data_IF_413558044895
#
_entry.id   IF_413558044895
#
_cell.length_a   1.000
_cell.length_b   1.000
_cell.length_c   1.000
_cell.angle_alpha   90.00
_cell.angle_beta   90.00
_cell.angle_gamma   90.00
#
_symmetry.space_group_name_H-M   'P 1'
#
loop_
_entity.id
_entity.type
_entity.pdbx_description
1 polymer ?
#
# COMPACT_ATOMS: atom_id res chain seq x y z
N UNK A 1 15.82 -23.41 -68.87
CA UNK A 1 16.46 -23.30 -67.36
C UNK A 1 16.23 -22.10 -67.21
N UNK A 2 15.76 -21.26 -67.91
CA UNK A 2 15.89 -19.33 -67.61
C UNK A 2 14.33 -19.41 -66.39
N UNK A 3 13.15 -20.25 -66.75
CA UNK A 3 11.92 -19.97 -66.12
C UNK A 3 11.91 -20.53 -64.65
N UNK A 4 13.01 -21.45 -64.22
CA UNK A 4 13.43 -21.89 -62.57
C UNK A 4 13.72 -20.68 -61.75
N UNK A 5 14.91 -19.85 -62.45
CA UNK A 5 15.57 -19.49 -61.87
C UNK A 5 14.80 -17.89 -61.37
N UNK A 6 13.68 -17.33 -62.11
CA UNK A 6 12.76 -16.42 -61.94
C UNK A 6 11.79 -16.60 -60.99
N UNK A 7 10.97 -17.54 -60.88
CA UNK A 7 10.46 -18.04 -59.91
C UNK A 7 11.21 -18.62 -58.44
N UNK A 8 12.31 -18.36 -58.39
CA UNK A 8 13.05 -18.72 -56.67
C UNK A 8 13.45 -17.45 -56.92
N UNK A 9 13.54 -16.22 -57.62
CA UNK A 9 13.89 -15.00 -57.50
C UNK A 9 13.29 -14.27 -56.64
N UNK A 10 11.56 -14.92 -57.38
CA UNK A 10 10.28 -14.06 -56.76
C UNK A 10 10.00 -14.42 -55.36
N UNK A 11 10.03 -15.90 -54.96
CA UNK A 11 9.43 -16.30 -53.89
C UNK A 11 10.79 -15.89 -53.12
N UNK A 12 12.12 -15.98 -52.86
CA UNK A 12 13.02 -15.12 -51.86
C UNK A 12 12.62 -13.74 -51.78
N UNK A 13 11.88 -12.78 -52.75
CA UNK A 13 12.08 -11.48 -52.36
C UNK A 13 10.61 -11.31 -51.66
N UNK A 14 9.52 -12.26 -51.78
CA UNK A 14 8.42 -11.99 -50.97
C UNK A 14 8.49 -12.99 -49.45
N UNK A 15 9.42 -13.54 -49.42
CA UNK A 15 9.38 -14.49 -48.05
C UNK A 15 10.81 -13.25 -47.44
N UNK A 16 11.47 -12.65 -48.06
CA UNK A 16 12.17 -11.18 -47.59
C UNK A 16 11.65 -10.04 -47.03
N UNK A 17 10.71 -9.59 -47.87
CA UNK A 17 9.58 -8.72 -47.33
C UNK A 17 8.85 -9.36 -46.45
N UNK A 18 8.34 -10.72 -46.32
CA UNK A 18 7.50 -10.51 -45.31
C UNK A 18 8.47 -11.05 -44.10
N UNK A 19 9.15 -11.44 -43.95
CA UNK A 19 10.49 -11.21 -42.43
C UNK A 19 10.40 -9.60 -41.81
N UNK A 20 10.29 -8.95 -42.83
CA UNK A 20 10.90 -7.41 -42.71
C UNK A 20 9.34 -6.68 -41.20
N UNK A 21 8.61 -7.28 -41.31
CA UNK A 21 7.53 -7.22 -40.70
C UNK A 21 6.96 -7.67 -39.95
N UNK A 22 7.24 -9.33 -40.00
CA UNK A 22 6.58 -10.51 -39.51
C UNK A 22 7.68 -10.37 -37.83
N UNK A 23 9.10 -10.20 -38.20
CA UNK A 23 9.60 -9.98 -36.76
C UNK A 23 9.33 -8.84 -35.75
N UNK A 24 9.58 -7.94 -35.91
CA UNK A 24 8.88 -6.50 -35.52
C UNK A 24 7.39 -6.91 -35.11
N UNK A 25 6.50 -7.23 -35.52
CA UNK A 25 5.10 -7.31 -35.40
C UNK A 25 5.36 -8.48 -33.76
N UNK A 26 6.24 -9.62 -33.61
CA UNK A 26 6.53 -10.89 -33.00
C UNK A 26 6.80 -10.53 -32.07
N UNK A 27 8.02 -9.65 -32.02
CA UNK A 27 8.83 -9.03 -31.42
C UNK A 27 7.98 -7.74 -30.07
N UNK A 28 7.22 -6.96 -30.90
CA UNK A 28 5.92 -5.94 -29.85
C UNK A 28 5.08 -7.10 -29.43
N UNK A 29 4.36 -8.37 -30.08
CA UNK A 29 3.58 -9.00 -29.53
C UNK A 29 4.26 -9.70 -28.12
N UNK A 30 4.99 -10.65 -28.12
CA UNK A 30 5.97 -11.01 -26.65
C UNK A 30 6.36 -9.65 -25.79
N UNK A 31 6.56 -8.60 -26.52
CA UNK A 31 6.67 -7.66 -25.17
C UNK A 31 5.07 -7.06 -24.82
N UNK A 32 3.69 -6.95 -25.45
CA UNK A 32 2.78 -6.82 -24.53
C UNK A 32 2.62 -8.18 -23.83
N UNK A 33 2.32 -9.03 -24.62
CA UNK A 33 2.39 -10.56 -23.59
C UNK A 33 3.33 -10.46 -21.69
N UNK A 34 4.75 -10.20 -22.09
CA UNK A 34 5.20 -10.09 -21.12
C UNK A 34 4.79 -8.49 -20.04
N UNK A 35 4.36 -7.76 -20.68
CA UNK A 35 4.02 -6.47 -19.98
C UNK A 35 2.34 -7.08 -19.04
N UNK A 36 1.77 -7.78 -20.00
CA UNK A 36 0.06 -8.18 -19.14
C UNK A 36 0.90 -9.33 -18.35
N UNK A 37 1.56 -10.16 -18.59
CA UNK A 37 2.01 -11.04 -17.50
C UNK A 37 2.88 -10.65 -16.31
N UNK A 38 3.25 -10.06 -16.58
CA UNK A 38 4.59 -9.47 -14.97
C UNK A 38 3.33 -7.95 -14.70
N UNK A 39 2.45 -7.60 -15.19
CA UNK A 39 1.57 -6.61 -14.71
C UNK A 39 2.73 -5.47 -13.78
N UNK A 40 3.31 -4.71 -14.76
CA UNK A 40 4.36 -3.95 -13.96
C UNK A 40 3.42 -2.56 -13.21
N UNK A 41 2.18 -2.53 -13.66
CA UNK A 41 1.90 -1.43 -13.33
C UNK A 41 0.52 -1.69 -12.05
N UNK A 42 0.28 -3.23 -11.78
CA UNK A 42 -0.14 -3.81 -10.24
C UNK A 42 0.39 -3.10 -9.06
N UNK A 43 1.32 -2.58 -9.08
CA UNK A 43 2.73 -1.85 -7.91
C UNK A 43 2.15 -0.49 -7.99
N UNK A 44 1.54 0.09 -9.00
CA UNK A 44 1.33 1.51 -9.47
C UNK A 44 -0.08 1.90 -8.22
N UNK A 45 -0.73 0.70 -8.53
CA UNK A 45 -2.20 0.85 -7.71
C UNK A 45 -1.80 0.44 -6.23
N UNK A 46 -0.63 -0.09 -5.69
CA UNK A 46 -0.66 -0.07 -4.66
C UNK A 46 0.13 0.78 -3.99
N UNK A 47 0.63 2.39 -4.52
CA UNK A 47 0.40 3.68 -4.07
C UNK A 47 -0.58 4.12 -2.84
N UNK A 48 -0.31 4.74 -2.32
CA UNK A 48 -1.28 5.88 -1.22
C UNK A 48 -1.31 7.11 -2.48
N UNK A 49 -2.73 7.71 -2.30
CA UNK A 49 -2.98 9.09 -3.18
C UNK A 49 -2.40 10.20 -2.07
N UNK A 50 -2.04 10.94 -2.66
CA UNK A 50 -1.32 12.50 -2.05
C UNK A 50 -1.94 13.36 -1.05
N UNK A 51 -3.41 12.47 -0.99
CA UNK A 51 -4.08 13.20 0.14
C UNK A 51 -4.44 12.27 1.35
N UNK A 52 -4.00 10.98 1.19
CA UNK A 52 -3.81 10.08 2.40
C UNK A 52 -2.61 10.21 2.68
N UNK A 53 -0.96 10.42 1.62
CA UNK A 53 -0.27 10.65 2.56
C UNK A 53 -0.28 11.87 3.44
N UNK A 54 -0.51 13.20 2.77
CA UNK A 54 -0.98 14.37 3.47
C UNK A 54 -1.64 14.17 4.85
N UNK A 55 -2.76 13.30 5.15
CA UNK A 55 -3.62 12.87 6.35
C UNK A 55 -2.92 11.67 7.15
N UNK A 56 -1.56 10.91 6.85
CA UNK A 56 -0.89 10.54 7.67
C UNK A 56 0.14 11.55 7.94
N UNK A 57 0.67 11.98 7.51
CA UNK A 57 1.72 12.87 8.10
C UNK A 57 1.26 14.22 8.76
N UNK A 58 0.06 14.59 8.88
CA UNK A 58 -0.64 15.34 9.64
C UNK A 58 -0.72 14.98 10.91
N UNK A 59 -1.23 13.88 10.75
CA UNK A 59 -1.55 12.67 12.61
C UNK A 59 0.19 12.71 12.67
N UNK A 60 1.14 11.76 12.06
CA UNK A 60 2.62 11.82 12.56
C UNK A 60 2.94 13.40 13.18
N UNK A 61 2.57 13.95 12.62
CA UNK A 61 3.08 15.37 12.77
C UNK A 61 3.04 15.76 14.31
N UNK A 62 1.91 14.98 15.03
CA UNK A 62 1.27 15.51 16.46
C UNK A 62 1.94 15.04 17.29
N UNK A 63 3.39 13.89 17.13
CA UNK A 63 3.44 13.30 17.96
C UNK A 63 4.84 14.09 18.03
N UNK A 64 5.38 14.13 19.19
CA UNK A 64 6.37 15.48 20.28
C UNK A 64 7.51 14.07 19.38
N UNK A 65 8.64 14.92 19.29
CA UNK A 65 10.06 14.28 18.42
C UNK A 65 10.33 13.46 19.44
N UNK A 66 10.80 13.45 20.50
CA UNK A 66 11.42 12.64 21.69
C UNK A 66 10.21 11.50 22.50
N UNK A 67 8.92 11.19 21.68
CA UNK A 67 8.34 10.36 22.87
C UNK A 67 8.35 8.81 22.43
N UNK A 68 8.05 7.69 22.80
CA UNK A 68 8.08 6.82 22.21
C UNK A 68 6.71 6.57 21.52
N UNK A 69 6.76 5.97 20.59
CA UNK A 69 5.76 4.85 19.62
C UNK A 69 5.50 4.05 19.20
N UNK A 70 4.13 3.27 19.62
CA UNK A 70 4.01 1.94 18.93
C UNK A 70 2.72 2.24 17.79
N UNK A 71 3.75 1.44 16.55
CA UNK A 71 3.25 2.04 15.58
C UNK A 71 2.47 0.78 14.48
N UNK A 72 1.73 0.81 13.56
CA UNK A 72 1.52 -0.22 12.36
C UNK A 72 2.55 -0.61 11.76
N UNK A 73 3.17 -1.56 11.32
CA UNK A 73 4.06 -1.82 10.82
C UNK A 73 4.67 -1.04 9.45
N UNK A 74 3.86 -0.62 8.25
CA UNK A 74 3.91 0.21 7.42
C UNK A 74 4.24 1.90 7.68
N UNK A 75 3.76 1.99 9.08
CA UNK A 75 4.12 3.20 9.76
C UNK A 75 5.83 3.78 10.35
N UNK A 76 6.18 2.35 10.51
CA UNK A 76 7.73 2.64 11.55
C UNK A 76 8.43 3.27 10.62
N UNK A 77 8.39 2.97 9.27
CA UNK A 77 9.55 3.46 8.50
C UNK A 77 9.45 5.18 8.22
N UNK A 78 8.11 5.59 8.22
CA UNK A 78 8.01 6.99 8.35
C UNK A 78 8.25 7.77 9.87
N UNK A 79 8.19 7.08 10.81
CA UNK A 79 8.82 7.25 12.35
C UNK A 79 10.48 6.84 12.24
N UNK A 80 10.84 6.36 11.69
CA UNK A 80 12.15 5.96 11.68
C UNK A 80 13.65 6.79 12.59
N UNK A 81 12.79 8.25 12.45
CA UNK A 81 14.05 9.20 12.49
C UNK A 81 13.81 9.35 14.31
N UNK A 82 12.88 8.72 15.49
CA UNK A 82 12.42 8.52 16.26
C UNK A 82 13.87 7.70 16.79
N UNK A 83 13.82 7.57 18.15
CA UNK A 83 14.87 7.21 19.06
C UNK A 83 14.54 5.41 19.64
N UNK A 84 12.70 5.80 20.09
CA UNK A 84 11.72 4.85 20.29
C UNK A 84 10.88 4.26 19.53
N UNK A 85 10.68 3.50 18.85
CA UNK A 85 9.65 3.05 17.76
C UNK A 85 9.41 1.86 17.91
N UNK A 86 8.43 1.20 18.00
CA UNK A 86 7.99 -0.29 17.86
C UNK A 86 6.90 -0.45 16.88
N UNK A 87 6.87 -1.69 16.16
CA UNK A 87 5.76 -2.36 16.37
C UNK A 87 4.53 -2.16 16.82
N UNK A 88 3.28 -2.36 16.74
CA UNK A 88 2.31 -2.49 17.46
C UNK A 88 2.23 -4.07 18.35
N UNK A 89 1.91 -4.56 17.07
CA UNK A 89 1.75 -5.96 17.18
C UNK A 89 2.86 -6.93 18.22
N UNK A 90 3.78 -6.29 18.36
CA UNK A 90 5.33 -6.15 19.58
C UNK A 90 5.15 -5.90 20.46
N UNK A 91 5.02 -4.74 20.72
CA UNK A 91 5.22 -3.82 21.65
C UNK A 91 4.16 -2.99 22.02
N UNK A 92 2.80 -3.26 22.80
CA UNK A 92 1.69 -2.35 22.54
C UNK A 92 1.94 -1.32 24.08
N UNK A 93 3.15 -1.21 24.61
CA UNK A 93 2.76 -0.26 25.67
C UNK A 93 4.45 0.92 25.32
N UNK A 94 3.52 2.30 24.54
CA UNK A 94 4.11 3.35 23.97
C UNK A 94 3.62 4.71 24.54
N UNK A 95 4.16 5.75 24.61
CA UNK A 95 3.57 6.99 25.01
C UNK A 95 2.64 7.08 24.04
N UNK A 96 2.41 7.11 22.35
CA UNK A 96 1.58 7.27 21.36
C UNK A 96 1.71 5.86 20.71
N UNK A 97 0.48 5.71 20.16
CA UNK A 97 0.25 4.64 19.07
C UNK A 97 -0.45 5.22 18.22
N UNK A 98 0.48 5.05 17.14
CA UNK A 98 -0.28 5.37 15.16
C UNK A 98 -0.37 3.78 14.65
N UNK A 99 -1.76 4.14 14.34
CA UNK A 99 -2.54 3.06 13.33
C UNK A 99 -3.11 3.67 12.25
N UNK A 100 -2.79 3.03 11.23
CA UNK A 100 -3.03 3.53 10.13
C UNK A 100 -3.77 1.85 8.93
N UNK A 101 -5.22 1.43 9.22
CA UNK A 101 -5.28 -0.16 8.34
C UNK A 101 -5.30 -0.13 7.03
N UNK A 102 -5.50 1.10 6.61
CA UNK A 102 -5.42 1.57 4.91
C UNK A 102 -3.91 1.22 4.26
N UNK A 103 -2.73 1.25 4.84
CA UNK A 103 -1.63 1.11 4.74
C UNK A 103 -1.30 -0.36 3.89
N UNK A 104 -2.08 -1.01 4.77
CA UNK A 104 -1.69 -2.76 4.35
C UNK A 104 -2.65 -2.86 3.42
N UNK A 105 -1.32 -3.70 2.39
CA UNK A 105 -1.93 -4.38 1.08
C UNK A 105 -3.33 -5.89 1.30
N UNK A 106 -2.30 -6.23 2.05
CA UNK A 106 -3.04 -7.58 2.72
C UNK A 106 -2.91 -7.99 4.19
N UNK A 107 -3.53 -8.11 5.20
CA UNK A 107 -3.11 -8.51 6.30
C UNK A 107 -3.04 -10.47 6.05
N UNK A 108 -2.43 -10.60 7.35
CA UNK A 108 -2.46 -11.62 7.49
C UNK A 108 -3.14 -12.32 8.58
N UNK A 109 -3.66 -13.81 8.57
CA UNK A 109 -4.57 -14.39 8.92
C UNK A 109 -4.95 -13.86 10.28
N UNK A 110 -5.56 -13.27 10.88
CA UNK A 110 -6.07 -12.76 11.99
C UNK A 110 -5.66 -11.50 13.06
N UNK A 111 -4.57 -10.89 11.81
CA UNK A 111 -3.51 -9.17 11.99
C UNK A 111 -4.45 -8.42 12.22
N UNK A 112 -5.11 -8.55 11.44
CA UNK A 112 -6.27 -7.10 11.42
C UNK A 112 -7.60 -7.24 12.84
N UNK A 113 -7.31 -8.53 13.32
CA UNK A 113 -8.34 -8.81 14.17
C UNK A 113 -7.57 -8.14 15.67
N UNK A 114 -6.25 -8.17 15.86
CA UNK A 114 -5.18 -8.46 16.33
C UNK A 114 -5.06 -7.04 16.46
N UNK A 115 -5.14 -6.17 15.58
CA UNK A 115 -4.77 -5.24 15.60
C UNK A 115 -6.05 -4.05 15.79
N UNK A 116 -7.26 -4.55 15.84
CA UNK A 116 -8.38 -3.88 16.14
C UNK A 116 -8.26 -4.04 18.01
N UNK A 117 -8.10 -5.27 18.21
CA UNK A 117 -8.14 -5.64 19.74
C UNK A 117 -6.88 -4.57 20.45
N UNK A 118 -5.74 -4.16 20.10
CA UNK A 118 -4.97 -3.38 20.55
C UNK A 118 -5.85 -2.27 20.54
N UNK A 119 -5.95 -1.86 19.31
CA UNK A 119 -6.46 -0.44 19.67
C UNK A 119 -7.80 0.14 20.62
N UNK A 120 -8.80 -1.07 20.72
CA UNK A 120 -10.05 -1.10 21.33
C UNK A 120 -9.41 -1.09 22.96
N UNK A 121 -8.06 -2.13 23.23
CA UNK A 121 -7.70 -2.12 24.46
C UNK A 121 -7.19 -0.75 25.09
N UNK A 122 -6.13 -0.18 24.07
CA UNK A 122 -5.22 0.95 23.96
C UNK A 122 -6.57 2.33 24.66
N UNK A 123 -7.16 2.39 23.54
CA UNK A 123 -8.97 3.62 24.54
C UNK A 123 -9.43 2.84 25.54
N UNK A 124 -9.49 1.70 25.71
CA UNK A 124 -10.11 1.19 27.12
C UNK A 124 -9.09 1.38 28.61
N UNK A 125 -7.35 1.48 28.19
CA UNK A 125 -6.81 1.44 28.94
C UNK A 125 -6.66 3.20 29.13
N UNK A 126 -7.39 4.03 28.59
CA UNK A 126 -7.15 5.55 29.00
C UNK A 126 -6.06 6.21 27.97
N UNK A 127 -5.86 5.61 26.67
CA UNK A 127 -5.46 6.30 25.92
C UNK A 127 -6.72 7.19 25.14
N UNK A 128 -6.82 8.58 24.84
CA UNK A 128 -7.45 9.56 24.47
C UNK A 128 -6.82 9.50 22.67
N UNK A 129 -7.73 9.85 21.90
CA UNK A 129 -7.26 10.34 20.15
C UNK A 129 -6.78 11.28 20.54
N UNK A 130 -6.04 11.92 19.97
CA UNK A 130 -4.59 12.67 19.66
C UNK A 130 -4.92 13.60 17.93
N UNK A 131 -5.07 12.31 17.06
CA UNK A 131 -5.35 12.64 15.78
C UNK A 131 -6.51 11.72 15.35
N UNK A 132 -7.36 11.64 14.43
CA UNK A 132 -7.89 11.19 13.55
C UNK A 132 -8.38 11.97 11.97
N UNK A 133 -7.66 11.09 10.97
CA UNK A 133 -8.03 11.81 9.83
C UNK A 133 -7.82 10.61 8.30
N UNK A 134 -9.15 10.34 7.98
CA UNK A 134 -9.81 9.45 7.45
C UNK A 134 -9.37 8.15 8.32
N UNK A 135 -8.09 7.20 7.88
CA UNK A 135 -7.81 5.99 8.16
C UNK A 135 -6.57 6.10 9.14
N UNK A 136 -5.96 7.14 9.26
CA UNK A 136 -4.84 7.28 10.33
C UNK A 136 -5.48 7.63 11.74
N UNK A 137 -5.17 7.13 12.75
CA UNK A 137 -5.66 7.06 13.85
C UNK A 137 -3.97 7.56 14.57
N UNK A 138 -4.35 8.30 15.73
CA UNK A 138 -2.89 8.74 16.96
C UNK A 138 -3.72 8.85 18.11
N UNK A 139 -3.37 8.07 19.00
CA UNK A 139 -3.55 7.61 20.27
C UNK A 139 -2.27 8.00 21.70
N UNK A 140 -2.65 9.20 22.46
CA UNK A 140 -1.92 9.03 24.01
C UNK A 140 -2.44 8.93 25.11
N UNK A 141 -1.67 9.44 25.83
CA UNK A 141 -2.59 9.01 27.26
C UNK A 141 -3.17 10.15 28.24
N UNK A 142 -4.09 11.41 27.30
CA UNK A 142 -4.62 12.10 27.21
C UNK A 142 -6.01 12.25 27.46
N UNK A 143 -6.68 13.33 28.30
CA UNK A 143 -7.95 13.50 28.55
C UNK A 143 -8.65 14.13 27.08
N UNK A 144 -9.11 13.27 25.52
CA UNK A 144 -9.26 13.62 24.70
C UNK A 144 -10.83 14.17 24.31
N UNK A 145 -10.85 14.96 23.68
CA UNK A 145 -12.71 15.59 23.47
C UNK A 145 -12.91 15.07 21.70
N UNK A 146 -11.70 14.34 21.02
CA UNK A 146 -11.75 14.18 19.79
C UNK A 146 -12.50 13.04 19.62
N UNK A 147 -13.12 12.71 18.52
CA UNK A 147 -14.12 11.73 17.98
C UNK A 147 -13.39 10.61 17.06
N UNK A 148 -13.55 9.27 16.67
CA UNK A 148 -12.86 8.36 15.51
C UNK A 148 -13.65 8.97 14.48
N UNK A 149 -13.23 8.99 13.33
CA UNK A 149 -13.64 8.73 11.72
C UNK A 149 -15.06 8.06 11.44
N UNK A 150 -15.67 8.46 10.87
CA UNK A 150 -16.56 7.37 10.13
C UNK A 150 -16.17 5.79 9.80
N UNK A 151 -14.86 6.17 9.17
CA UNK A 151 -14.01 4.95 8.47
C UNK A 151 -13.29 4.68 9.28
N UNK A 152 -12.59 4.62 11.12
CA UNK A 152 -12.11 4.55 11.79
C UNK A 152 -13.14 3.36 12.84
N UNK A 153 -14.07 4.30 13.07
CA UNK A 153 -15.23 3.69 13.40
C UNK A 153 -15.81 2.42 12.75
N UNK A 154 -15.94 2.32 11.29
CA UNK A 154 -16.54 1.24 10.76
C UNK A 154 -15.06 0.18 11.19
N UNK A 155 -13.93 0.57 10.41
CA UNK A 155 -13.44 -0.54 10.98
C UNK A 155 -13.07 -0.95 11.99
N UNK A 156 -13.17 -0.59 13.30
CA UNK A 156 -12.99 -0.73 14.66
C UNK A 156 -14.53 -1.62 14.98
N UNK A 157 -15.59 -1.72 14.51
CA UNK A 157 -16.58 -2.03 13.94
C UNK A 157 -16.85 -3.59 13.72
N UNK A 158 -15.66 -3.75 13.09
CA UNK A 158 -15.74 -4.89 11.96
C UNK A 158 -16.42 -5.28 10.54
N UNK A 159 -16.63 -3.52 9.86
CA UNK A 159 -17.65 -3.82 8.99
C UNK A 159 -16.98 -3.24 8.12
N UNK A 160 -15.63 -2.94 7.83
CA UNK A 160 -14.65 -2.79 6.17
C UNK A 160 -13.51 -3.71 7.20
N UNK A 161 -12.81 -3.32 6.01
CA UNK A 161 -11.49 -3.91 6.00
C UNK A 161 -9.83 -3.33 5.58
N UNK A 162 -9.10 -2.90 6.02
CA UNK A 162 -7.94 -2.29 5.77
C UNK A 162 -8.27 -1.01 4.52
N UNK A 163 -8.30 -0.91 3.63
CA UNK A 163 -8.06 0.20 2.52
C UNK A 163 -9.89 -0.03 1.85
N UNK A 164 -10.59 -1.26 2.40
CA UNK A 164 -11.70 -0.99 1.91
C UNK A 164 -12.48 -0.33 2.98
N UNK A 165 -12.29 0.69 3.91
CA UNK A 165 -12.62 0.97 4.61
C UNK A 165 -12.06 2.47 4.15
N UNK A 166 -11.40 3.13 3.14
CA UNK A 166 -10.93 4.51 3.12
C UNK A 166 -11.91 5.43 1.95
#
# INVERSE_FOLDING_TARGET
MDTCVRVARSLRGRWAAATRLALPLAALAASVVVTVAVNPLAEVRTYLPDSRVAEINACLGTIPGGASVSASNTLVPHLSHRAEIYEITLHPSADYVAVDPSTYSDFFAGEEDQLRNLVRGDLAAGYGIVCAKGTTLVLARVDSTLSLTPQLDAWLAGKCSGRACS
#
